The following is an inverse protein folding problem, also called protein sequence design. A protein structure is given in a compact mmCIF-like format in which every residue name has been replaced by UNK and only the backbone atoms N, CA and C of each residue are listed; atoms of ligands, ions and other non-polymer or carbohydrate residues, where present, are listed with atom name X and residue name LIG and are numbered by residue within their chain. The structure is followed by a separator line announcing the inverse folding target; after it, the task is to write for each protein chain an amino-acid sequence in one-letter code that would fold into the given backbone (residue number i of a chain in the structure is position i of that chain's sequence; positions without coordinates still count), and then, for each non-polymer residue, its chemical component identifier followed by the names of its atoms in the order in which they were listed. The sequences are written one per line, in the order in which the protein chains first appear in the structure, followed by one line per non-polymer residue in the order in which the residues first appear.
data_IF_286049762680
#
_entry.id   IF_286049762680
#
_cell.length_a   1.000
_cell.length_b   1.000
_cell.length_c   1.000
_cell.angle_alpha   90.00
_cell.angle_beta   90.00
_cell.angle_gamma   90.00
#
_symmetry.space_group_name_H-M   'P 1'
#
loop_
_entity.id
_entity.type
_entity.pdbx_description
1 polymer ?
#
# COMPACT_ATOMS: atom_id res chain seq x y z
N UNK A 1 28.25 -13.14 32.21
CA UNK A 1 28.31 -13.77 30.86
C UNK A 1 27.45 -13.09 29.91
N UNK A 2 28.29 -12.09 29.03
CA UNK A 2 27.47 -11.23 28.43
C UNK A 2 27.31 -11.92 26.54
N UNK A 3 26.51 -13.23 27.03
CA UNK A 3 26.08 -13.60 25.49
C UNK A 3 25.07 -12.73 24.96
N UNK A 4 24.89 -13.23 23.32
CA UNK A 4 23.80 -12.44 22.40
C UNK A 4 22.69 -12.55 22.95
N UNK A 5 21.84 -11.34 22.89
CA UNK A 5 20.59 -11.23 23.52
C UNK A 5 19.58 -12.31 22.54
N UNK A 6 18.42 -12.60 22.90
CA UNK A 6 17.04 -13.57 21.57
C UNK A 6 17.32 -12.64 20.60
N UNK A 7 17.15 -11.54 20.67
CA UNK A 7 16.67 -10.74 19.73
C UNK A 7 18.03 -10.88 18.82
N UNK A 8 19.28 -10.34 19.00
CA UNK A 8 20.66 -10.44 18.17
C UNK A 8 21.28 -11.67 17.70
N UNK A 9 20.36 -12.70 18.15
CA UNK A 9 20.66 -14.05 17.50
C UNK A 9 19.26 -14.19 16.66
N UNK A 10 18.54 -14.00 16.66
CA UNK A 10 17.19 -13.79 16.26
C UNK A 10 17.35 -12.97 14.26
N UNK A 11 17.87 -11.80 14.88
CA UNK A 11 17.62 -10.62 13.41
C UNK A 11 19.24 -10.38 13.23
N UNK A 12 20.12 -10.51 13.93
CA UNK A 12 21.78 -10.41 13.77
C UNK A 12 22.02 -8.74 14.04
N UNK A 13 21.44 -8.30 14.50
CA UNK A 13 21.94 -7.12 15.18
C UNK A 13 21.28 -6.40 16.49
N UNK A 14 21.58 -5.67 17.03
CA UNK A 14 21.24 -5.28 18.66
C UNK A 14 19.81 -4.54 18.22
N UNK A 15 18.93 -4.82 19.41
CA UNK A 15 17.54 -3.98 19.29
C UNK A 15 17.69 -2.74 19.38
N UNK A 16 19.06 -2.06 20.20
CA UNK A 16 19.00 -0.55 20.14
C UNK A 16 19.71 0.24 19.41
N UNK A 17 19.94 -0.23 18.40
CA UNK A 17 20.16 -0.25 16.56
C UNK A 17 18.99 0.33 16.21
N UNK A 18 17.72 0.15 16.46
CA UNK A 18 16.53 0.27 15.25
C UNK A 18 16.08 1.47 16.21
N UNK A 19 16.32 3.03 15.53
CA UNK A 19 15.93 3.71 15.98
C UNK A 19 14.50 4.61 14.92
N UNK A 20 14.54 5.88 15.10
CA UNK A 20 13.61 6.39 14.26
C UNK A 20 14.69 6.78 12.89
N UNK A 21 15.96 7.16 12.69
CA UNK A 21 16.82 7.38 11.81
C UNK A 21 17.06 6.19 10.94
N UNK A 22 17.13 5.00 11.45
CA UNK A 22 17.38 3.86 11.05
C UNK A 22 16.49 2.67 10.87
N UNK A 23 15.16 3.00 11.24
CA UNK A 23 14.12 1.59 11.31
C UNK A 23 13.87 1.09 9.28
N UNK A 24 14.08 2.11 8.80
CA UNK A 24 13.68 1.71 7.21
C UNK A 24 14.77 0.78 6.27
N UNK A 25 16.21 0.81 6.90
CA UNK A 25 17.81 0.67 6.66
C UNK A 25 17.54 -0.44 6.99
N UNK A 26 18.37 -1.84 5.99
CA UNK A 26 18.57 -2.98 5.81
C UNK A 26 19.73 -3.21 7.30
N UNK A 27 19.72 -4.02 7.95
CA UNK A 27 18.93 -4.89 8.08
C UNK A 27 17.67 -4.93 9.22
N UNK A 28 17.74 -3.49 10.18
CA UNK A 28 17.03 -3.14 10.63
C UNK A 28 15.35 -3.26 10.37
N UNK A 29 14.86 -3.05 9.43
CA UNK A 29 13.91 -3.02 8.48
C UNK A 29 12.97 -4.10 8.91
N UNK A 30 13.96 -5.29 8.84
CA UNK A 30 13.63 -6.85 9.00
C UNK A 30 12.12 -6.72 10.04
N UNK A 31 12.64 -6.06 11.56
CA UNK A 31 12.08 -6.58 12.78
C UNK A 31 11.27 -4.75 12.22
N UNK A 32 11.83 -3.81 11.83
CA UNK A 32 10.61 -2.65 12.36
C UNK A 32 9.75 -2.29 11.46
N UNK A 33 9.68 -3.26 9.88
CA UNK A 33 8.36 -3.42 9.65
C UNK A 33 7.29 -4.37 10.25
N UNK A 34 7.56 -5.21 10.97
CA UNK A 34 6.94 -5.65 12.05
C UNK A 34 6.20 -4.95 13.12
N UNK A 35 7.01 -3.99 13.85
CA UNK A 35 6.94 -3.64 14.49
C UNK A 35 7.17 -1.88 14.81
N UNK A 36 6.59 -1.45 13.91
CA UNK A 36 6.10 0.43 13.51
C UNK A 36 5.94 1.05 14.69
N UNK A 37 5.01 0.23 15.84
CA UNK A 37 4.50 0.94 16.66
C UNK A 37 5.21 1.47 17.94
N UNK A 38 6.34 0.67 17.78
CA UNK A 38 7.16 1.03 19.04
C UNK A 38 8.44 2.16 18.52
N UNK A 39 8.30 2.19 17.00
CA UNK A 39 9.02 3.75 16.48
C UNK A 39 7.87 4.77 16.49
N UNK A 40 6.91 4.65 16.04
CA UNK A 40 5.86 6.21 15.43
C UNK A 40 4.97 5.93 15.56
N UNK A 41 4.28 7.05 16.48
CA UNK A 41 2.76 7.18 16.97
C UNK A 41 2.10 6.30 15.90
N UNK A 42 1.02 5.78 16.57
CA UNK A 42 -0.05 4.99 15.70
C UNK A 42 -1.35 4.94 16.13
N UNK A 43 -1.96 4.55 15.51
CA UNK A 43 -3.74 4.38 15.90
C UNK A 43 -3.82 2.91 15.54
N UNK A 44 -4.36 2.23 16.53
CA UNK A 44 -4.89 0.87 16.18
C UNK A 44 -6.56 0.68 16.36
N UNK A 45 -6.87 -0.61 14.95
CA UNK A 45 -8.66 -0.50 14.76
C UNK A 45 -8.79 -2.09 15.64
N UNK A 46 -9.55 -1.89 16.11
CA UNK A 46 -9.92 -3.66 16.41
C UNK A 46 -10.19 -4.50 15.50
N UNK A 47 -10.12 -6.02 15.32
CA UNK A 47 -10.30 -6.88 14.30
C UNK A 47 -11.74 -7.66 14.94
N UNK A 48 -12.41 -8.33 13.62
CA UNK A 48 -13.63 -8.77 14.07
C UNK A 48 -13.35 -10.30 14.89
N UNK A 49 -13.97 -10.46 15.91
CA UNK A 49 -14.18 -11.40 16.88
C UNK A 49 -13.77 -13.25 15.88
N UNK A 50 -12.77 -13.78 17.04
CA UNK A 50 -12.41 -14.78 15.74
C UNK A 50 -10.87 -15.51 15.44
N UNK A 51 -10.37 -14.20 15.10
CA UNK A 51 -8.82 -14.53 14.92
C UNK A 51 -8.63 -14.86 13.59
N UNK A 52 -7.28 -15.26 13.54
CA UNK A 52 -6.57 -15.70 12.34
C UNK A 52 -7.03 -17.27 12.58
N UNK A 53 -7.04 -18.14 11.04
CA UNK A 53 -6.78 -19.57 11.45
C UNK A 53 -5.46 -20.30 11.38
N UNK A 54 -5.28 -21.63 11.65
CA UNK A 54 -3.86 -21.79 11.39
C UNK A 54 -3.17 -21.82 10.35
N UNK A 55 -2.22 -21.45 10.09
CA UNK A 55 -0.85 -21.43 8.85
C UNK A 55 -1.34 -22.66 7.84
N UNK A 56 -1.25 -22.19 7.05
CA UNK A 56 -1.53 -22.93 5.62
C UNK A 56 -0.13 -23.30 5.09
N UNK A 57 0.90 -24.05 5.30
CA UNK A 57 2.06 -24.07 4.00
C UNK A 57 1.62 -24.47 2.43
N UNK A 58 2.46 -23.35 1.72
CA UNK A 58 2.27 -23.96 0.18
C UNK A 58 2.94 -24.69 -0.04
N UNK A 59 3.64 -25.50 0.94
CA UNK A 59 3.91 -27.33 0.74
C UNK A 59 5.09 -27.29 -0.69
N UNK A 60 4.63 -28.11 -1.64
CA UNK A 60 5.28 -28.57 -2.94
C UNK A 60 5.21 -27.49 -3.78
N UNK A 61 4.61 -26.29 -3.42
CA UNK A 61 5.11 -24.88 -4.90
C UNK A 61 6.23 -24.42 -4.62
N UNK A 62 6.62 -24.65 -3.60
CA UNK A 62 8.26 -23.65 -3.19
C UNK A 62 9.26 -24.87 -4.39
N UNK A 63 8.72 -25.64 -4.63
CA UNK A 63 10.14 -26.85 -5.71
C UNK A 63 9.44 -26.35 -7.11
N UNK A 64 8.61 -25.37 -7.42
CA UNK A 64 8.15 -25.03 -8.56
C UNK A 64 8.97 -24.27 -8.78
N UNK A 65 8.99 -24.47 -10.84
CA UNK A 65 9.84 -23.64 -10.82
C UNK A 65 9.66 -22.36 -12.07
N UNK A 66 10.16 -20.85 -11.69
CA UNK A 66 9.47 -20.02 -12.26
C UNK A 66 10.47 -19.49 -12.91
N UNK A 67 10.45 -19.14 -14.44
CA UNK A 67 11.24 -18.20 -15.61
C UNK A 67 11.37 -16.68 -15.39
N UNK A 68 12.72 -16.35 -15.08
CA UNK A 68 12.75 -14.75 -15.41
C UNK A 68 13.84 -14.84 -16.65
N UNK A 69 13.81 -13.48 -17.20
CA UNK A 69 14.95 -13.37 -18.40
C UNK A 69 15.98 -13.28 -17.88
N UNK A 70 16.97 -13.59 -16.42
CA UNK A 70 17.94 -14.15 -16.13
C UNK A 70 18.33 -15.26 -15.50
N UNK A 71 17.27 -16.42 -16.22
CA UNK A 71 17.25 -17.42 -15.59
C UNK A 71 15.89 -18.35 -15.37
N UNK A 72 15.98 -19.78 -14.42
CA UNK A 72 15.53 -19.97 -13.72
C UNK A 72 15.68 -20.80 -11.83
N UNK A 73 14.54 -20.25 -11.24
CA UNK A 73 14.89 -20.74 -10.08
C UNK A 73 13.82 -21.32 -9.59
N UNK A 74 13.55 -21.47 -8.32
CA UNK A 74 12.06 -21.97 -7.48
C UNK A 74 11.71 -21.27 -6.60
N UNK A 75 10.27 -21.17 -7.02
CA UNK A 75 9.27 -20.38 -6.09
C UNK A 75 10.27 -20.08 -4.69
N UNK A 76 10.45 -21.14 -3.53
CA UNK A 76 11.00 -21.24 -2.85
C UNK A 76 12.70 -20.22 -2.76
N UNK A 77 13.05 -20.25 -3.43
CA UNK A 77 14.54 -19.62 -3.86
C UNK A 77 14.31 -17.98 -4.25
N UNK A 78 12.98 -17.73 -5.05
CA UNK A 78 13.03 -17.04 -5.33
C UNK A 78 12.44 -15.78 -4.17
N UNK A 79 11.49 -16.63 -3.23
CA UNK A 79 10.81 -16.14 -1.97
C UNK A 79 12.12 -15.44 -1.27
N UNK A 80 13.20 -15.75 -1.04
CA UNK A 80 14.15 -15.26 -0.42
C UNK A 80 15.17 -14.40 -0.92
N UNK A 81 15.14 -14.75 -2.44
CA UNK A 81 16.28 -13.50 -3.46
C UNK A 81 15.37 -12.44 -3.07
N UNK A 82 14.22 -11.92 -3.00
CA UNK A 82 13.01 -11.02 -3.11
C UNK A 82 13.02 -10.40 -1.34
N UNK A 83 13.47 -10.50 -0.48
CA UNK A 83 13.30 -10.41 0.59
C UNK A 83 12.18 -10.86 1.36
N UNK A 84 11.44 -11.67 1.22
CA UNK A 84 10.02 -11.78 1.34
C UNK A 84 9.85 -12.27 2.72
N UNK A 85 9.20 -11.62 3.26
CA UNK A 85 8.87 -11.62 4.63
C UNK A 85 7.49 -12.97 5.07
N UNK A 86 7.01 -12.48 4.49
CA UNK A 86 4.69 -12.92 4.46
C UNK A 86 4.54 -13.40 2.90
N UNK A 87 3.94 -14.33 2.87
CA UNK A 87 2.88 -14.74 1.74
C UNK A 87 1.79 -15.36 1.82
N UNK A 88 0.67 -14.77 1.43
CA UNK A 88 -0.29 -15.45 1.31
C UNK A 88 -0.90 -15.44 0.14
N UNK A 89 -1.68 -16.70 -0.52
CA UNK A 89 -2.21 -17.21 -2.00
C UNK A 89 -3.80 -17.31 -1.61
N UNK A 90 -4.70 -16.74 -2.13
CA UNK A 90 -6.30 -17.48 -2.07
C UNK A 90 -6.67 -17.64 -3.52
N UNK A 91 -7.47 -18.72 -3.62
CA UNK A 91 -7.86 -18.97 -4.82
C UNK A 91 -9.50 -18.92 -5.08
N UNK A 92 -10.06 -17.99 -5.96
CA UNK A 92 -11.86 -18.30 -5.65
C UNK A 92 -12.02 -17.77 -4.24
N UNK A 93 -11.49 -17.52 -3.41
CA UNK A 93 -11.78 -17.06 -2.55
C UNK A 93 -10.93 -17.95 -0.92
N UNK A 94 -10.48 -19.10 -1.27
CA UNK A 94 -9.49 -19.86 -0.40
C UNK A 94 -8.58 -20.05 -0.17
N UNK A 95 -8.07 -20.34 0.38
CA UNK A 95 -6.44 -20.25 0.73
C UNK A 95 -5.81 -21.31 0.30
N UNK A 96 -5.13 -20.90 -0.51
CA UNK A 96 -4.01 -22.23 -1.30
C UNK A 96 -3.17 -21.99 -0.29
N UNK A 97 -2.53 -21.29 0.63
CA UNK A 97 -1.55 -21.82 1.39
C UNK A 97 -1.09 -19.98 1.97
N UNK A 98 0.08 -20.06 2.73
CA UNK A 98 0.82 -19.55 3.20
C UNK A 98 2.19 -19.45 3.23
N UNK A 99 3.30 -18.57 3.43
CA UNK A 99 4.46 -18.92 3.83
C UNK A 99 5.06 -17.39 4.34
N UNK A 100 6.00 -18.32 5.27
CA UNK A 100 6.86 -16.87 6.19
C UNK A 100 8.19 -16.95 6.58
N UNK A 101 8.70 -15.64 6.77
CA UNK A 101 9.82 -16.08 6.93
C UNK A 101 10.56 -16.04 7.98
N UNK A 102 11.65 -16.71 8.74
CA UNK A 102 12.09 -17.17 9.83
C UNK A 102 11.63 -16.04 11.09
N UNK A 103 12.10 -15.15 10.29
CA UNK A 103 12.05 -14.23 11.55
C UNK A 103 10.43 -13.15 11.51
N UNK A 104 9.75 -13.85 10.83
CA UNK A 104 8.49 -13.41 10.42
C UNK A 104 7.19 -14.40 11.65
N UNK A 105 7.06 -13.89 12.68
CA UNK A 105 6.15 -15.06 13.02
C UNK A 105 4.54 -14.92 11.98
N UNK A 106 4.17 -16.22 12.01
CA UNK A 106 2.65 -16.34 11.53
C UNK A 106 1.84 -15.30 12.08
N UNK A 107 0.69 -14.77 11.49
CA UNK A 107 -0.03 -13.67 12.03
C UNK A 107 0.24 -12.52 12.77
N UNK A 108 1.76 -12.27 12.31
CA UNK A 108 2.55 -10.62 12.66
C UNK A 108 1.72 -9.93 11.63
N UNK A 109 1.67 -8.58 12.13
CA UNK A 109 1.63 -7.51 10.95
C UNK A 109 2.61 -7.09 10.54
N UNK A 110 2.64 -6.51 9.07
CA UNK A 110 3.69 -6.01 8.66
C UNK A 110 3.23 -4.35 7.89
N UNK A 111 3.89 -3.44 7.42
CA UNK A 111 3.46 -2.58 7.18
C UNK A 111 3.31 -2.37 5.33
N UNK A 112 2.48 -1.84 5.10
CA UNK A 112 2.14 -2.11 3.43
C UNK A 112 2.89 -1.02 2.71
N UNK A 113 2.94 -0.29 3.68
CA UNK A 113 3.62 0.96 3.00
C UNK A 113 2.62 1.74 1.82
N UNK A 114 3.18 1.86 0.65
CA UNK A 114 2.13 2.69 -0.43
C UNK A 114 0.42 1.85 -0.87
N UNK A 115 0.16 0.38 -0.40
CA UNK A 115 -0.42 -0.54 -0.34
C UNK A 115 -1.87 0.58 0.55
N UNK A 116 -1.42 1.39 1.33
CA UNK A 116 -1.81 1.85 2.44
C UNK A 116 -2.82 2.98 1.65
N UNK A 117 -2.33 3.78 0.48
CA UNK A 117 -3.13 4.12 -0.59
C UNK A 117 -4.45 3.96 -1.68
N UNK A 118 -4.24 2.60 -1.65
CA UNK A 118 -5.27 1.60 -2.33
C UNK A 118 -6.44 1.54 -1.38
N UNK A 119 -6.29 1.13 0.08
CA UNK A 119 -6.86 0.91 0.78
C UNK A 119 -7.76 2.27 1.33
N UNK A 120 -7.03 3.30 1.29
CA UNK A 120 -7.38 4.74 1.55
C UNK A 120 -9.08 5.06 0.16
N UNK A 121 -8.50 4.97 -0.96
CA UNK A 121 -9.53 4.81 -1.98
C UNK A 121 -10.24 3.94 -2.02
N UNK A 122 -10.35 2.70 -1.34
CA UNK A 122 -11.65 1.85 -0.82
C UNK A 122 -12.27 2.97 0.04
N UNK A 123 -11.82 3.10 0.63
CA UNK A 123 -12.73 4.41 1.86
C UNK A 123 -13.03 5.27 0.56
N UNK A 124 -12.75 6.29 0.59
CA UNK A 124 -13.11 7.02 -0.54
C UNK A 124 -14.36 6.26 -1.14
N UNK A 125 -14.32 5.48 -2.38
CA UNK A 125 -15.41 4.26 -3.06
C UNK A 125 -16.70 4.31 -2.35
N UNK A 126 -16.25 3.84 -1.07
CA UNK A 126 -17.57 3.49 -0.22
C UNK A 126 -18.26 4.81 0.45
N UNK A 127 -17.46 6.05 0.51
CA UNK A 127 -18.05 7.59 0.78
C UNK A 127 -18.89 7.98 -0.44
N UNK A 128 -18.33 7.58 -1.83
CA UNK A 128 -19.25 7.96 -2.92
C UNK A 128 -20.30 7.42 -3.25
N UNK A 129 -20.54 5.99 -2.80
CA UNK A 129 -21.25 5.46 -3.20
C UNK A 129 -22.72 5.69 -1.80
N UNK A 130 -21.94 6.46 -0.76
CA UNK A 130 -23.28 6.89 0.51
C UNK A 130 -23.70 8.24 0.05
N UNK A 131 -23.34 9.29 -1.12
CA UNK A 131 -23.40 10.49 -1.62
C UNK A 131 -22.60 11.48 -0.77
N UNK A 132 -21.49 10.95 -0.05
CA UNK A 132 -21.08 12.06 0.89
C UNK A 132 -19.24 12.39 -0.30
N UNK A 133 -19.03 11.95 -0.97
CA UNK A 133 -17.86 12.30 -1.53
C UNK A 133 -17.89 12.06 -3.00
N UNK A 134 -17.54 13.14 -3.97
CA UNK A 134 -17.78 13.65 -5.61
C UNK A 134 -16.51 13.70 -5.71
N UNK A 135 -16.26 12.56 -6.94
CA UNK A 135 -14.46 12.96 -7.23
C UNK A 135 -14.40 13.95 -8.47
N UNK A 136 -15.34 14.04 -8.71
CA UNK A 136 -15.29 15.49 -9.93
C UNK A 136 -15.54 16.61 -9.40
N UNK A 137 -15.64 16.74 -8.24
CA UNK A 137 -15.41 18.05 -6.89
C UNK A 137 -14.06 18.69 -7.25
N UNK A 138 -14.08 19.89 -6.98
CA UNK A 138 -12.68 20.95 -6.56
C UNK A 138 -12.12 20.01 -5.20
N UNK A 139 -10.69 20.03 -5.35
CA UNK A 139 -10.33 20.02 -3.72
C UNK A 139 -10.63 20.83 -2.97
N UNK A 140 -10.77 21.99 -3.10
CA UNK A 140 -11.23 23.10 -2.37
C UNK A 140 -12.53 23.23 -1.91
N UNK A 141 -13.36 22.25 -2.46
CA UNK A 141 -15.12 22.12 -2.11
C UNK A 141 -14.83 21.59 -0.09
N UNK A 142 -13.50 20.34 -0.09
CA UNK A 142 -14.27 19.92 0.71
C UNK A 142 -12.81 20.79 1.76
N UNK A 143 -12.00 20.61 1.11
CA UNK A 143 -10.61 21.96 2.12
C UNK A 143 -10.50 23.37 1.29
N UNK A 144 -11.04 24.23 1.75
CA UNK A 144 -11.24 25.50 1.10
C UNK A 144 -9.63 26.20 1.76
N UNK A 145 -8.83 25.83 2.48
CA UNK A 145 -7.76 25.99 2.88
C UNK A 145 -6.65 25.75 1.81
N UNK A 146 -6.85 24.67 0.76
CA UNK A 146 -5.81 24.56 -0.08
C UNK A 146 -5.98 25.17 -1.24
N UNK A 147 -6.83 26.37 -1.28
CA UNK A 147 -6.95 26.82 -1.95
C UNK A 147 -5.28 28.22 -2.29
N UNK A 148 -4.26 28.04 -1.45
CA UNK A 148 -2.94 28.80 -1.71
C UNK A 148 -1.72 27.67 -2.57
N UNK A 149 -2.06 26.27 -2.10
CA UNK A 149 -1.51 25.20 -2.50
C UNK A 149 -1.28 24.46 -3.84
N UNK A 150 -0.73 23.48 -4.30
CA UNK A 150 -1.05 22.69 -5.70
C UNK A 150 -1.67 21.87 -5.92
N UNK A 151 -2.74 21.76 -5.16
CA UNK A 151 -4.44 21.47 -5.07
C UNK A 151 -5.48 22.15 -5.15
N UNK A 152 -5.28 23.65 -5.36
CA UNK A 152 -6.12 24.31 -5.37
C UNK A 152 -7.41 24.58 -6.60
N UNK A 153 -7.12 24.05 -7.86
CA UNK A 153 -7.72 23.51 -9.03
C UNK A 153 -7.92 22.28 -9.39
N UNK A 154 -7.23 21.57 -8.42
CA UNK A 154 -7.51 20.39 -8.81
C UNK A 154 -8.67 19.59 -8.36
N UNK A 155 -9.48 18.61 -9.16
CA UNK A 155 -9.79 17.88 -8.80
C UNK A 155 -9.60 16.64 -7.98
N UNK A 156 -10.63 16.22 -6.73
CA UNK A 156 -10.06 14.99 -6.09
C UNK A 156 -10.14 13.84 -7.40
N UNK A 157 -10.58 13.44 -8.55
CA UNK A 157 -10.29 13.14 -9.24
C UNK A 157 -8.94 13.20 -10.21
N UNK A 158 -8.13 14.31 -9.86
CA UNK A 158 -7.13 14.25 -9.91
C UNK A 158 -5.62 13.73 -9.02
N UNK A 159 -6.00 13.59 -7.75
CA UNK A 159 -5.75 13.60 -6.57
C UNK A 159 -6.03 11.75 -6.62
N UNK A 160 -7.05 11.08 -6.91
CA UNK A 160 -7.10 9.59 -7.08
C UNK A 160 -6.44 9.27 -8.01
N UNK A 161 -6.46 9.40 -9.14
CA UNK A 161 -5.82 9.23 -10.38
C UNK A 161 -4.15 9.41 -10.36
N UNK A 162 -3.70 10.39 -9.75
CA UNK A 162 -2.10 10.85 -9.36
C UNK A 162 -2.04 11.31 -10.70
N UNK A 163 -2.83 12.47 -10.71
CA UNK A 163 -2.63 13.43 -12.09
C UNK A 163 -2.69 14.81 -11.58
N UNK A 164 -2.40 14.88 -10.36
CA UNK A 164 -1.96 16.30 -9.88
C UNK A 164 -1.02 16.74 -10.23
N UNK A 165 -0.56 18.00 -11.34
CA UNK A 165 0.76 18.65 -11.51
C UNK A 165 1.36 19.24 -10.34
N UNK A 166 2.56 18.58 -9.45
CA UNK A 166 2.82 18.29 -8.05
C UNK A 166 4.15 18.50 -8.79
N UNK A 167 4.71 19.51 -8.21
CA UNK A 167 6.06 20.09 -7.88
C UNK A 167 7.09 19.71 -6.48
N UNK A 168 6.91 17.99 -6.97
CA UNK A 168 7.28 17.20 -5.43
C UNK A 168 8.55 16.22 -6.15
N UNK A 169 9.53 15.96 -5.38
CA UNK A 169 10.10 14.89 -6.12
C UNK A 169 10.45 14.03 -4.35
N UNK A 170 10.26 12.11 -4.69
CA UNK A 170 10.32 11.18 -4.01
C UNK A 170 11.74 11.10 -4.00
N UNK A 171 12.42 11.90 -3.22
CA UNK A 171 14.21 11.65 -3.65
C UNK A 171 14.72 10.36 -2.40
N UNK A 172 13.80 9.37 -2.23
CA UNK A 172 13.84 8.50 -0.59
C UNK A 172 15.01 8.44 -0.49
N UNK A 173 16.45 8.75 -0.44
CA UNK A 173 17.72 8.48 0.06
C UNK A 173 18.01 9.77 0.13
N UNK A 174 17.28 10.99 -0.13
CA UNK A 174 17.98 12.11 0.13
C UNK A 174 17.87 12.98 1.60
N UNK A 175 18.16 12.80 2.62
CA UNK A 175 17.66 13.65 3.94
C UNK A 175 17.83 14.95 3.74
N UNK A 176 18.19 15.91 2.67
CA UNK A 176 17.61 17.53 2.96
C UNK A 176 16.65 17.33 1.56
N UNK A 177 16.06 16.40 1.01
CA UNK A 177 14.98 16.76 0.38
C UNK A 177 13.43 17.38 0.91
N UNK A 178 12.89 17.97 -0.10
CA UNK A 178 11.05 18.52 -0.10
C UNK A 178 10.67 16.85 0.86
N UNK A 179 11.20 15.70 0.71
CA UNK A 179 10.47 14.15 0.84
C UNK A 179 10.99 14.26 2.19
N UNK A 180 12.32 14.51 2.74
CA UNK A 180 12.81 14.47 3.88
C UNK A 180 12.01 15.26 4.96
N UNK A 181 11.54 16.14 4.51
CA UNK A 181 10.57 17.16 5.01
C UNK A 181 9.32 17.03 5.39
N UNK A 182 8.62 16.11 4.22
CA UNK A 182 7.45 15.49 4.21
C UNK A 182 7.17 14.60 4.94
N UNK A 183 8.37 13.35 5.34
CA UNK A 183 8.59 12.71 6.38
C UNK A 183 8.58 12.81 7.36
N UNK A 184 9.65 13.95 7.77
CA UNK A 184 9.23 15.02 8.78
C UNK A 184 7.68 15.13 9.98
N UNK A 185 7.05 15.27 9.10
CA UNK A 185 5.94 16.24 9.22
C UNK A 185 4.86 15.21 9.70
N UNK A 186 5.21 13.80 9.43
CA UNK A 186 4.56 12.66 9.49
C UNK A 186 5.40 12.07 10.74
N UNK A 187 6.16 12.18 11.16
CA UNK A 187 6.92 11.80 12.53
C UNK A 187 8.07 10.67 11.87
N UNK A 188 7.87 10.27 10.79
CA UNK A 188 8.91 9.17 10.07
C UNK A 188 9.93 9.05 10.11
N UNK A 189 10.73 10.62 10.59
CA UNK A 189 12.40 10.91 10.86
C UNK A 189 12.46 11.65 11.70
N UNK A 190 13.90 11.77 12.45
CA UNK A 190 13.59 12.52 13.18
C UNK A 190 13.79 14.05 12.98
N UNK A 191 13.53 14.93 14.10
CA UNK A 191 13.27 16.45 13.86
C UNK A 191 12.05 17.54 13.15
N UNK A 192 10.68 15.87 13.44
CA UNK A 192 9.74 15.99 13.47
C UNK A 192 9.19 16.90 14.20
N UNK A 193 7.36 16.98 14.37
CA UNK A 193 7.10 17.82 15.27
C UNK A 193 6.82 19.52 15.37
N UNK A 194 7.19 20.03 14.61
CA UNK A 194 7.32 21.05 14.37
C UNK A 194 6.38 21.85 13.09
N UNK A 195 5.94 20.84 12.53
CA UNK A 195 5.00 21.06 11.35
C UNK A 195 4.05 19.65 11.59
N UNK A 196 2.63 19.60 10.90
CA UNK A 196 1.68 18.65 10.71
C UNK A 196 1.98 18.50 9.26
N UNK A 197 1.51 16.93 8.90
CA UNK A 197 1.39 16.29 7.49
C UNK A 197 0.36 17.64 6.81
N UNK A 198 -1.12 17.74 7.94
CA UNK A 198 -1.81 18.53 6.23
C UNK A 198 -1.30 20.14 6.45
N UNK A 199 -0.58 20.59 7.37
CA UNK A 199 0.34 21.70 7.12
C UNK A 199 1.32 22.18 6.00
N UNK A 200 1.82 20.85 6.13
CA UNK A 200 3.11 20.81 5.17
C UNK A 200 2.17 20.48 3.46
N UNK A 201 1.16 19.77 3.08
CA UNK A 201 0.53 19.43 1.96
C UNK A 201 -0.04 20.71 1.80
N UNK A 202 -0.62 21.52 2.17
CA UNK A 202 -0.64 23.09 1.49
C UNK A 202 0.42 23.67 1.24
N UNK A 203 1.78 23.69 1.45
CA UNK A 203 3.03 24.35 1.17
C UNK A 203 3.16 23.77 -0.16
N UNK A 204 2.86 22.43 -0.67
CA UNK A 204 3.46 22.34 -1.90
C UNK A 204 2.74 23.40 -3.19
N UNK A 205 3.26 23.29 -3.93
CA UNK A 205 3.56 24.16 -5.31
C UNK A 205 3.54 23.19 -6.63
N UNK A 206 2.54 23.55 -7.65
CA UNK A 206 2.36 22.95 -8.60
C UNK A 206 3.24 23.57 -9.80
N UNK A 207 3.44 22.47 -10.59
CA UNK A 207 4.35 22.42 -11.90
C UNK A 207 3.08 24.01 -13.23
N UNK A 208 4.19 24.08 -14.28
CA UNK A 208 3.22 24.44 -14.93
C UNK A 208 1.86 23.84 -15.86
N UNK A 209 2.27 22.12 -15.94
CA UNK A 209 1.55 21.62 -16.95
C UNK A 209 0.53 21.20 -16.06
N UNK A 210 -1.30 21.11 -16.98
CA UNK A 210 -2.44 21.38 -16.18
C UNK A 210 -2.62 19.97 -15.45
N UNK A 211 -3.21 19.95 -14.33
CA UNK A 211 -3.67 18.31 -13.92
C UNK A 211 -4.35 17.62 -15.11
N UNK A 212 -4.45 16.38 -14.94
CA UNK A 212 -4.91 15.33 -15.38
C UNK A 212 -3.64 14.85 -16.61
N UNK A 213 -2.97 15.93 -16.76
CA UNK A 213 -2.47 15.54 -18.24
C UNK A 213 -1.10 13.81 -17.99
N UNK A 214 -0.62 14.15 -17.07
CA UNK A 214 0.50 13.05 -16.34
C UNK A 214 0.48 12.22 -15.53
N UNK A 215 0.40 10.88 -15.67
CA UNK A 215 0.39 10.40 -14.34
C UNK A 215 1.90 10.44 -13.13
N UNK A 216 1.84 11.20 -12.01
CA UNK A 216 2.74 11.42 -11.40
C UNK A 216 2.99 10.55 -10.22
N UNK A 217 3.25 9.64 -10.07
CA UNK A 217 3.60 9.26 -8.47
C UNK A 217 3.83 9.83 -7.81
N UNK A 218 2.83 10.68 -6.32
CA UNK A 218 3.19 11.44 -5.30
C UNK A 218 2.56 11.20 -4.21
N UNK A 219 3.03 10.57 -3.16
CA UNK A 219 2.41 9.88 -2.06
C UNK A 219 1.76 11.08 -1.56
N UNK A 220 2.14 12.50 -1.38
CA UNK A 220 1.26 13.39 -0.94
C UNK A 220 0.20 13.66 -1.46
N UNK A 221 -0.80 13.27 -2.67
CA UNK A 221 -1.73 13.60 -2.95
C UNK A 221 -2.67 11.73 -2.29
N UNK A 222 -1.78 11.37 -1.18
CA UNK A 222 -2.83 9.54 -0.97
C UNK A 222 -3.31 10.35 0.49
N UNK A 223 -2.08 11.15 1.25
CA UNK A 223 -2.50 11.71 2.36
C UNK A 223 -3.38 13.20 1.83
N UNK A 224 -3.84 13.81 1.10
CA UNK A 224 -4.55 14.89 0.09
C UNK A 224 -5.53 13.83 0.42
N UNK A 225 -6.22 12.89 0.03
CA UNK A 225 -7.25 12.24 -0.27
C UNK A 225 -7.55 11.41 1.59
N UNK A 226 -6.34 10.70 2.34
CA UNK A 226 -6.95 10.76 3.71
C UNK A 226 -7.59 11.87 4.37
N UNK A 227 -7.04 13.17 4.02
CA UNK A 227 -7.49 14.57 4.41
C UNK A 227 -9.07 14.59 3.84
N UNK A 228 -9.67 13.85 3.05
CA UNK A 228 -10.84 14.29 2.20
C UNK A 228 -11.58 13.59 2.30
N UNK A 229 -11.47 12.27 2.88
CA UNK A 229 -12.38 11.50 3.06
C UNK A 229 -12.59 11.69 4.50
N UNK A 230 -11.50 12.44 5.40
CA UNK A 230 -12.23 12.75 6.58
C UNK A 230 -12.75 13.99 6.83
N UNK A 231 -12.96 15.17 5.76
CA UNK A 231 -13.34 16.28 5.78
C UNK A 231 -14.75 16.17 5.68
N UNK A 232 -15.40 14.99 4.35
CA UNK A 232 -16.56 14.56 3.62
C UNK A 232 -17.49 13.97 4.58
N UNK A 233 -16.60 12.98 5.41
CA UNK A 233 -17.14 12.11 6.74
C UNK A 233 -17.48 12.84 7.88
N UNK A 234 -17.22 13.84 7.94
CA UNK A 234 -16.60 14.21 9.88
C UNK A 234 -15.99 13.43 10.58
N UNK A 235 -15.54 12.06 10.20
CA UNK A 235 -15.28 10.69 11.11
C UNK A 235 -13.44 10.77 10.60
N UNK A 236 -12.57 10.66 11.98
CA UNK A 236 -11.17 9.73 11.72
C UNK A 236 -11.49 8.96 10.30
N UNK A 237 -10.01 8.54 9.86
CA UNK A 237 -9.38 7.55 9.04
C UNK A 237 -9.41 6.01 9.58
N UNK A 238 -9.46 6.25 11.39
CA UNK A 238 -9.47 4.96 11.87
C UNK A 238 -10.75 4.59 12.28
N UNK A 239 -11.70 5.64 12.34
CA UNK A 239 -13.09 5.21 12.54
C UNK A 239 -13.65 4.67 11.46
N UNK A 240 -13.33 5.56 10.04
CA UNK A 240 -13.44 5.17 8.22
C UNK A 240 -13.07 3.51 8.34
N UNK A 241 -12.01 3.18 8.58
CA UNK A 241 -11.10 1.86 8.54
C UNK A 241 -12.43 0.69 8.99
N UNK A 242 -12.54 1.39 10.92
CA UNK A 242 -13.48 0.64 11.55
C UNK A 242 -14.74 0.06 10.93
N UNK A 243 -15.79 0.81 11.09
CA UNK A 243 -16.89 0.77 10.35
C UNK A 243 -17.65 0.87 9.24
N UNK A 244 -16.53 0.93 8.19
CA UNK A 244 -16.82 0.71 6.99
C UNK A 244 -15.67 -0.17 6.08
N UNK A 245 -14.57 -0.68 6.41
CA UNK A 245 -14.32 -1.44 5.72
C UNK A 245 -13.64 -3.01 7.03
N UNK A 246 -13.33 -2.63 7.73
CA UNK A 246 -12.68 -3.29 8.54
C UNK A 246 -13.14 -4.49 9.40
N UNK A 247 -14.42 -3.82 10.15
CA UNK A 247 -15.42 -5.03 10.26
C UNK A 247 -15.96 -5.08 9.30
N UNK A 248 -16.44 -4.82 8.18
CA UNK A 248 -17.30 -5.51 7.45
C UNK A 248 -16.56 -6.58 6.32
N UNK A 249 -15.32 -6.25 6.03
CA UNK A 249 -14.55 -7.02 5.59
C UNK A 249 -14.29 -8.47 6.75
N UNK A 250 -14.33 -8.69 7.59
CA UNK A 250 -14.67 -9.61 8.28
C UNK A 250 -12.93 -9.89 8.96
N UNK A 251 -12.18 -8.75 8.74
CA UNK A 251 -11.00 -8.71 8.91
C UNK A 251 -10.53 -9.54 10.61
N UNK A 252 -9.32 -10.36 10.46
CA UNK A 252 -8.86 -11.19 11.79
C UNK A 252 -8.30 -10.82 12.62
N UNK A 253 -7.02 -9.94 12.38
CA UNK A 253 -6.18 -9.09 12.84
C UNK A 253 -6.11 -7.88 12.96
N UNK A 254 -5.95 -7.45 13.85
CA UNK A 254 -5.96 -5.94 14.05
C UNK A 254 -5.34 -4.61 13.17
N UNK A 255 -5.58 -3.89 12.16
CA UNK A 255 -4.73 -2.95 11.57
C UNK A 255 -4.59 -1.78 12.23
N UNK A 256 -3.53 -1.31 12.27
CA UNK A 256 -2.47 -0.02 12.60
C UNK A 256 -2.49 1.22 11.51
N UNK A 257 -2.35 2.46 12.29
CA UNK A 257 -2.32 3.61 11.06
C UNK A 257 -0.90 4.26 11.81
N UNK A 258 -0.26 5.01 11.48
CA UNK A 258 0.97 5.76 11.64
C UNK A 258 0.40 7.40 11.98
N UNK A 259 0.74 7.80 12.60
CA UNK A 259 -0.16 9.48 12.83
C UNK A 259 0.64 10.38 12.98
N UNK A 260 0.52 11.69 12.77
CA UNK A 260 1.25 12.87 12.85
C UNK A 260 1.08 12.87 13.79
N UNK A 261 1.83 14.44 14.57
CA UNK A 261 1.66 14.79 16.15
C UNK A 261 -0.10 15.27 16.04
N UNK A 262 -0.95 15.96 14.74
CA UNK A 262 -2.16 16.23 14.70
C UNK A 262 -2.92 15.03 15.16
N UNK A 263 -2.16 13.52 15.00
CA UNK A 263 -3.25 12.57 15.26
C UNK A 263 -3.47 12.84 13.53
N UNK A 264 -2.99 13.32 12.16
CA UNK A 264 -3.31 12.80 11.19
C UNK A 264 -2.85 11.32 10.54
N UNK A 265 -3.75 10.77 10.09
CA UNK A 265 -3.76 9.41 9.41
C UNK A 265 -2.20 9.30 8.29
N UNK A 266 -1.57 8.67 8.15
CA UNK A 266 -0.40 8.34 7.35
C UNK A 266 -1.06 7.69 6.07
N UNK A 267 -2.04 7.98 5.29
CA UNK A 267 -2.55 7.11 4.39
C UNK A 267 -1.92 6.59 2.95
N UNK A 268 -0.88 7.56 2.98
CA UNK A 268 0.02 7.06 1.72
C UNK A 268 0.85 5.93 1.86
N UNK A 269 1.00 5.53 3.32
CA UNK A 269 1.98 4.64 3.58
C UNK A 269 2.17 3.73 4.75
N UNK A 270 1.18 4.41 5.84
CA UNK A 270 1.70 4.07 7.54
C UNK A 270 0.85 2.93 7.71
N UNK A 271 -0.36 2.05 6.66
CA UNK A 271 -0.84 1.25 7.33
C UNK A 271 0.04 -0.26 7.80
N UNK A 272 -0.37 -1.09 8.68
CA UNK A 272 -0.09 -2.35 9.17
C UNK A 272 -1.43 -3.07 9.01
N UNK A 273 -0.86 -4.03 8.51
CA UNK A 273 -2.52 -5.40 8.83
C UNK A 273 -1.36 -6.67 8.25
N UNK A 274 -2.48 -8.35 8.20
CA UNK A 274 -1.45 -9.36 8.65
C UNK A 274 -1.22 -9.62 6.79
N UNK A 275 -0.64 -11.07 6.11
CA UNK A 275 -0.68 -10.64 4.83
C UNK A 275 -2.43 -11.90 4.35
N UNK A 276 -2.69 -12.21 4.83
CA UNK A 276 -4.02 -12.74 4.95
C UNK A 276 -4.96 -11.73 5.24
N UNK A 277 -5.04 -10.73 6.15
CA UNK A 277 -6.31 -9.46 5.61
C UNK A 277 -6.09 -8.65 4.23
N UNK A 278 -5.02 -8.24 4.47
CA UNK A 278 -4.03 -7.71 2.85
C UNK A 278 -4.52 -9.03 1.67
N UNK A 279 -4.72 -10.17 1.67
CA UNK A 279 -5.18 -11.22 0.80
C UNK A 279 -6.89 -10.57 0.87
N UNK A 280 -7.21 -10.71 1.73
CA UNK A 280 -9.06 -10.53 2.23
C UNK A 280 -9.46 -9.22 1.31
N UNK A 281 -8.52 -7.98 1.34
CA UNK A 281 -8.74 -7.03 0.32
C UNK A 281 -8.89 -7.01 -0.79
N UNK A 282 -7.90 -8.39 -1.20
CA UNK A 282 -7.82 -8.35 -3.13
C UNK A 282 -8.93 -9.25 -3.31
N UNK A 283 -9.58 -10.24 -2.37
CA UNK A 283 -10.27 -10.77 -2.84
C UNK A 283 -11.73 -10.13 -3.05
N UNK A 284 -12.17 -8.97 -1.86
CA UNK A 284 -13.10 -8.37 -1.58
C UNK A 284 -13.05 -7.23 -3.29
N UNK A 285 -11.98 -6.90 -3.49
CA UNK A 285 -11.85 -6.20 -4.85
C UNK A 285 -12.12 -6.76 -6.69
N UNK A 286 -11.57 -8.30 -6.35
CA UNK A 286 -12.09 -9.22 -7.30
C UNK A 286 -13.27 -9.43 -7.18
N UNK A 287 -14.15 -9.43 -6.15
CA UNK A 287 -15.83 -9.75 -6.31
C UNK A 287 -16.42 -8.52 -6.21
N UNK A 288 -15.57 -7.39 -6.89
CA UNK A 288 -16.49 -6.14 -6.91
C UNK A 288 -16.95 -5.34 -6.15
N UNK A 289 -16.06 -5.79 -5.00
CA UNK A 289 -16.02 -5.30 -3.87
C UNK A 289 -17.77 -5.81 -2.60
N UNK A 290 -17.38 -7.09 -2.81
CA UNK A 290 -18.25 -7.88 -1.69
C UNK A 290 -17.30 -8.74 -1.54
N UNK A 291 -17.61 -8.51 0.38
CA UNK A 291 -17.17 -9.99 1.06
C UNK A 291 -18.04 -10.27 2.05
N UNK A 292 -18.44 -11.48 2.32
CA UNK A 292 -18.95 -12.51 3.38
C UNK A 292 -20.42 -11.94 2.86
N UNK A 293 -20.71 -11.98 1.74
CA UNK A 293 -22.28 -12.41 1.18
C UNK A 293 -22.59 -10.07 0.94
N UNK A 294 -22.00 -10.01 1.71
CA UNK A 294 -22.43 -8.32 1.67
C UNK A 294 -21.14 -7.48 0.95
N UNK A 295 -22.05 -6.37 0.08
CA UNK A 295 -21.18 -5.66 -0.34
C UNK A 295 -20.52 -4.35 -0.02
N UNK A 296 -19.23 -3.86 0.12
CA UNK A 296 -18.97 -3.16 1.24
C UNK A 296 -18.70 -2.09 0.22
N UNK A 297 -18.14 -2.48 -1.01
CA UNK A 297 -17.66 -1.00 -1.90
C UNK A 297 -18.91 -0.85 -3.21
N UNK A 298 -18.72 0.18 -3.34
CA UNK A 298 -20.26 0.16 -5.06
C UNK A 298 -19.43 -0.90 -6.04
N UNK A 299 -20.38 -1.33 -6.95
CA UNK A 299 -19.41 -2.16 -7.70
C UNK A 299 -18.87 -1.46 -8.93
N UNK A 300 -19.73 -0.63 -9.09
CA UNK A 300 -19.64 0.64 -10.08
C UNK A 300 -17.84 1.38 -9.69
N UNK A 301 -17.70 1.17 -8.52
CA UNK A 301 -16.39 2.17 -8.31
C UNK A 301 -15.11 0.99 -8.54
N UNK A 302 -15.79 -0.20 -7.83
CA UNK A 302 -14.60 -0.89 -8.27
C UNK A 302 -14.64 -1.51 -9.98
N UNK A 303 -15.35 -1.97 -10.57
CA UNK A 303 -15.48 -1.55 -11.97
C UNK A 303 -14.68 -0.79 -13.00
N UNK A 304 -14.65 0.42 -12.08
CA UNK A 304 -14.19 1.68 -12.70
C UNK A 304 -12.81 1.38 -12.36
N UNK A 305 -12.21 1.27 -11.28
CA UNK A 305 -10.84 1.09 -10.41
C UNK A 305 -10.01 0.01 -11.56
N UNK A 306 -11.15 -1.13 -11.57
CA UNK A 306 -9.68 -2.11 -12.11
C UNK A 306 -10.02 -2.85 -13.78
N UNK A 307 -10.97 -2.14 -14.27
CA UNK A 307 -11.19 -2.16 -15.51
C UNK A 307 -11.39 -1.40 -16.64
N UNK A 308 -12.42 -0.26 -15.77
CA UNK A 308 -12.62 0.48 -16.99
C UNK A 308 -12.18 2.13 -16.84
N UNK A 309 -11.56 2.49 -15.70
CA UNK A 309 -11.11 4.14 -15.70
C UNK A 309 -9.49 4.21 -15.96
N UNK A 310 -9.24 5.13 -15.74
CA UNK A 310 -7.91 5.53 -15.68
C UNK A 310 -7.38 5.89 -17.27
N UNK A 311 -6.31 6.85 -17.47
CA UNK A 311 -6.31 7.43 -18.79
C UNK A 311 -5.14 6.79 -19.22
N UNK A 312 -4.71 6.21 -19.89
CA UNK A 312 -3.74 5.26 -21.16
C UNK A 312 -2.90 6.49 -21.55
N UNK A 313 -3.21 7.23 -21.89
CA UNK A 313 -2.56 8.84 -22.48
C UNK A 313 -1.38 9.09 -21.29
N UNK A 314 -2.54 9.72 -20.28
CA UNK A 314 -1.70 10.28 -19.15
C UNK A 314 -0.61 9.28 -18.29
N UNK A 315 -0.75 8.23 -18.38
CA UNK A 315 0.34 6.68 -17.75
C UNK A 315 1.43 6.93 -18.65
N UNK A 316 1.16 6.92 -20.53
CA UNK A 316 2.44 6.61 -21.08
C UNK A 316 3.05 7.89 -21.03
N UNK A 317 2.31 8.59 -20.56
CA UNK A 317 3.58 10.37 -20.44
C UNK A 317 4.59 10.26 -18.91
N UNK A 318 3.64 9.48 -18.09
CA UNK A 318 4.26 8.99 -16.78
C UNK A 318 5.66 8.29 -17.01
N UNK A 319 6.15 7.91 -16.13
CA UNK A 319 7.83 7.03 -15.87
C UNK A 319 7.18 5.30 -15.35
N UNK A 320 6.24 5.20 -15.04
CA UNK A 320 5.88 3.76 -15.00
C UNK A 320 5.47 2.63 -15.98
N UNK A 321 5.86 3.50 -17.36
CA UNK A 321 5.28 2.36 -18.36
C UNK A 321 6.43 1.39 -18.73
N UNK A 322 7.82 1.51 -18.06
CA UNK A 322 8.43 -0.25 -17.78
C UNK A 322 8.02 -0.88 -17.54
N UNK A 323 7.37 -0.40 -16.26
CA UNK A 323 6.59 -1.83 -15.88
C UNK A 323 5.55 -2.26 -16.15
N UNK A 324 4.38 -1.53 -16.50
CA UNK A 324 3.09 -2.12 -17.27
C UNK A 324 3.10 -1.08 -18.32
N UNK A 325 3.70 -1.58 -19.50
CA UNK A 325 3.63 -0.84 -20.93
C UNK A 325 2.39 -0.61 -21.42
N UNK A 326 1.11 -1.67 -20.85
CA UNK A 326 -0.77 -1.53 -21.12
C UNK A 326 -1.25 -0.68 -19.94
N UNK A 327 0.03 -0.49 -19.28
CA UNK A 327 -0.91 -0.13 -17.87
C UNK A 327 -1.63 1.44 -17.36
N UNK A 328 -2.46 1.57 -16.83
CA UNK A 328 -2.64 2.33 -16.19
C UNK A 328 -3.34 2.84 -15.03
N UNK A 329 -3.28 3.47 -14.30
CA UNK A 329 -3.09 4.25 -12.78
C UNK A 329 -5.09 4.69 -12.79
N UNK A 330 -5.66 4.31 -11.59
CA UNK A 330 -6.85 4.83 -11.25
C UNK A 330 -7.47 4.21 -10.27
N UNK A 331 -8.15 5.24 -9.05
CA UNK A 331 -8.29 5.24 -7.17
C UNK A 331 -7.22 4.81 -6.92
N UNK A 332 -5.91 5.07 -6.66
CA UNK A 332 -4.83 4.44 -6.08
C UNK A 332 -4.25 3.05 -6.51
N UNK A 333 -4.93 2.26 -7.55
CA UNK A 333 -4.77 1.13 -8.23
C UNK A 333 -4.11 1.17 -9.03
N UNK A 334 -3.06 -0.01 -9.52
CA UNK A 334 -2.31 -0.71 -10.72
C UNK A 334 -3.27 -1.57 -11.69
N UNK A 335 -3.42 -0.81 -12.87
CA UNK A 335 -3.95 -1.64 -14.10
C UNK A 335 -2.49 -1.87 -14.61
N UNK A 336 -2.07 -3.57 -14.85
CA UNK A 336 -1.41 -4.11 -15.53
C UNK A 336 -0.95 -4.18 -17.00
N UNK A 337 -2.27 -4.10 -17.72
CA UNK A 337 -2.73 -4.26 -19.02
C UNK A 337 -2.18 -5.57 -19.14
N UNK A 338 -2.38 -6.86 -18.91
CA UNK A 338 -2.12 -8.21 -19.49
C UNK A 338 -3.47 -8.31 -19.39
N UNK A 339 -3.52 -9.60 -20.36
CA UNK A 339 -4.72 -10.51 -21.08
C UNK A 339 -5.45 -10.96 -20.01
N UNK A 340 -4.49 -10.94 -18.70
CA UNK A 340 -5.15 -11.38 -17.35
C UNK A 340 -6.07 -10.60 -16.86
N UNK A 341 -5.87 -9.38 -16.98
CA UNK A 341 -6.92 -8.18 -16.25
C UNK A 341 -6.44 -8.09 -15.51
N UNK A 342 -5.17 -8.25 -14.82
CA UNK A 342 -4.17 -7.97 -12.94
C UNK A 342 -4.25 -6.49 -13.23
N UNK A 343 -4.33 -6.73 -12.02
CA UNK A 343 -4.36 -5.48 -11.41
C UNK A 343 -3.72 -5.37 -9.68
N UNK A 344 -2.67 -3.71 -9.26
CA UNK A 344 -2.62 -4.37 -7.63
C UNK A 344 -2.24 -3.47 -6.93
N UNK A 345 -1.63 -3.60 -6.08
CA UNK A 345 -0.88 -2.41 -4.93
C UNK A 345 0.04 -2.38 -4.94
N UNK A 346 0.88 -1.67 -4.73
CA UNK A 346 2.37 -1.60 -4.44
C UNK A 346 2.83 -0.85 -3.89
N UNK A 347 3.78 -1.23 -2.78
CA UNK A 347 4.39 -0.64 -1.78
C UNK A 347 5.90 -0.84 -2.09
N UNK A 348 6.91 0.42 -1.88
CA UNK A 348 8.50 0.45 -1.52
C UNK A 348 9.41 -0.84 -0.53
N UNK A 349 10.29 -1.14 -0.70
CA UNK A 349 10.75 -2.36 -0.32
C UNK A 349 9.68 -3.79 -0.31
N UNK A 350 9.18 -3.68 -1.88
CA UNK A 350 8.65 -5.01 -1.97
C UNK A 350 7.33 -5.94 -1.60
N UNK A 351 6.34 -4.62 -1.30
CA UNK A 351 4.61 -4.82 -0.78
C UNK A 351 4.37 -5.23 -2.24
N UNK A 352 3.40 -6.13 -2.03
CA UNK A 352 2.78 -6.46 -3.38
C UNK A 352 1.22 -6.95 -3.01
N UNK A 353 0.23 -6.38 -3.37
CA UNK A 353 -0.85 -7.23 -3.58
C UNK A 353 -1.31 -6.74 -4.77
N UNK A 354 -1.30 -8.59 -5.11
CA UNK A 354 -1.74 -9.06 -6.52
C UNK A 354 -2.61 -9.63 -6.83
N UNK A 355 -4.11 -9.23 -8.02
CA UNK A 355 -4.95 -10.06 -8.05
C UNK A 355 -4.96 -9.93 -9.68
N UNK A 356 -5.38 -11.44 -10.14
CA UNK A 356 -5.57 -12.23 -11.14
C UNK A 356 -6.56 -12.40 -11.23
N UNK A 357 -7.71 -11.61 -11.45
CA UNK A 357 -9.37 -12.03 -11.77
C UNK A 357 -9.58 -13.06 -13.17
N UNK A 358 -8.64 -13.52 -14.13
CA UNK A 358 -9.02 -14.63 -14.56
C UNK A 358 -8.75 -16.00 -14.27
N UNK A 359 -7.73 -16.09 -13.82
CA UNK A 359 -7.35 -17.11 -12.80
C UNK A 359 -8.22 -17.37 -11.03
N UNK A 360 -8.32 -16.40 -10.76
CA UNK A 360 -9.27 -16.02 -9.75
C UNK A 360 -8.38 -16.23 -8.55
N UNK A 361 -7.35 -15.61 -8.34
CA UNK A 361 -5.86 -15.29 -7.68
C UNK A 361 -5.60 -14.11 -7.05
N UNK A 362 -5.55 -14.26 -6.12
CA UNK A 362 -5.17 -13.43 -5.13
C UNK A 362 -3.49 -13.46 -4.28
N UNK A 363 -2.77 -12.56 -4.70
CA UNK A 363 -1.54 -12.96 -4.07
C UNK A 363 -1.13 -11.77 -3.56
N UNK A 364 -0.73 -11.89 -1.57
CA UNK A 364 -0.42 -10.67 -0.70
C UNK A 364 0.99 -11.38 -0.43
N UNK A 365 2.24 -10.17 -0.80
CA UNK A 365 3.78 -10.20 -0.38
C UNK A 365 3.93 -9.31 0.10
N UNK A 366 4.32 -9.75 1.56
CA UNK A 366 5.12 -8.39 2.41
C UNK A 366 6.84 -8.98 2.39
N UNK A 367 7.71 -7.71 2.19
CA UNK A 367 9.32 -7.59 1.78
C UNK A 367 9.45 -6.60 3.00
N UNK A 368 11.22 -6.79 3.09
CA UNK A 368 11.79 -6.12 4.19
C UNK A 368 13.12 -5.67 3.20
N UNK A 369 13.01 -5.40 1.75
CA UNK A 369 14.14 -5.33 0.68
C UNK A 369 14.81 -4.34 1.26
N UNK A 370 16.65 -4.16 1.07
CA UNK A 370 17.08 -3.15 1.63
C UNK A 370 16.59 -2.14 0.75
N UNK A 371 16.87 -2.09 -0.48
CA UNK A 371 16.45 -0.98 -1.57
C UNK A 371 14.72 -0.56 -1.21
N UNK A 372 14.34 0.42 -1.48
CA UNK A 372 12.90 1.02 -1.28
C UNK A 372 12.45 0.89 -3.05
N UNK A 373 13.01 0.96 -3.81
CA UNK A 373 12.71 0.49 -5.19
C UNK A 373 13.81 -0.28 -6.00
N UNK A 374 13.71 -0.96 -6.50
CA UNK A 374 14.36 -1.52 -7.44
C UNK A 374 13.57 -2.27 -8.48
N UNK A 375 13.49 -1.24 -9.95
CA UNK A 375 13.17 -1.55 -10.76
C UNK A 375 12.98 -2.98 -11.63
N UNK A 376 14.63 -3.89 -11.60
CA UNK A 376 14.70 -4.95 -12.06
C UNK A 376 13.66 -6.08 -11.04
N UNK A 377 14.24 -5.99 -9.96
CA UNK A 377 13.45 -7.04 -9.02
C UNK A 377 11.67 -6.66 -9.15
N UNK A 378 11.50 -5.48 -9.45
CA UNK A 378 9.85 -5.26 -9.59
C UNK A 378 9.60 -6.14 -10.82
N UNK A 379 10.21 -6.14 -11.98
CA UNK A 379 10.03 -6.34 -12.92
C UNK A 379 9.86 -8.51 -13.07
N UNK A 380 11.15 -8.44 -12.17
CA UNK A 380 11.03 -10.21 -11.90
C UNK A 380 9.77 -10.47 -10.98
N UNK A 381 9.39 -9.85 -10.09
CA UNK A 381 8.38 -9.92 -9.34
C UNK A 381 7.02 -9.84 -10.13
N UNK A 382 6.94 -9.33 -10.76
CA UNK A 382 5.97 -9.46 -12.01
C UNK A 382 5.67 -10.71 -12.98
N UNK A 383 7.00 -11.46 -12.86
CA UNK A 383 6.97 -12.32 -14.00
C UNK A 383 6.53 -13.37 -13.03
N UNK A 384 6.98 -13.53 -11.50
CA UNK A 384 6.67 -14.22 -10.44
C UNK A 384 5.30 -14.17 -10.04
N UNK A 385 4.45 -13.46 -10.10
CA UNK A 385 3.10 -13.20 -9.51
C UNK A 385 2.28 -13.48 -10.69
N UNK A 386 2.49 -13.46 -12.12
CA UNK A 386 1.99 -14.29 -13.70
C UNK A 386 2.14 -15.35 -13.51
N UNK A 387 3.35 -16.20 -13.16
CA UNK A 387 3.68 -17.62 -13.36
C UNK A 387 2.74 -18.69 -11.76
N UNK A 388 2.66 -17.94 -10.86
CA UNK A 388 2.36 -18.50 -9.47
C UNK A 388 0.89 -18.07 -9.95
N UNK A 389 0.30 -17.44 -10.37
CA UNK A 389 -1.27 -17.48 -10.61
C UNK A 389 -1.82 -18.11 -11.83
N UNK A 390 -1.10 -19.20 -12.62
CA UNK A 390 -1.17 -20.27 -13.01
C UNK A 390 -0.63 -22.06 -12.35
N UNK A 391 0.17 -21.53 -11.77
CA UNK A 391 0.28 -22.71 -10.83
C UNK A 391 -0.95 -23.31 -9.98
N UNK A 392 -1.62 -22.49 -9.19
CA UNK A 392 -2.21 -22.60 -8.20
C UNK A 392 -3.72 -23.09 -8.75
#
# INVERSE_FOLDING_TARGET
MTGKTAFETQYGFARKDVRLETWRLSPFNRWSFQNVGELVPSVHVAAAPGGEGQAKSVGTLLEEKVSFAGGSETVGSFLKRSDTDGLTILKGGKLVGDWSAPHMPFGARHIIFSISKSVTAILAGILQGEGLFDPNAPVTHYIPEAKSSAYSDASVRNVLDMTVSLDFEEAYLDPQSAFARYRRSTLWNPGGGSESLAAFLLTLQRLAEPHGQTYRYRSPNSDMLGILVERASGKRVSQLLSEKLWLPLGAASEISVTVDMEGTARTAGGMSMTPRDLARIGEMMRQGGTANGRRIVPEAWVRDTVATGGSFEAWQRGTMAFLFPKGRYRNKWYQTGHDSGAFCGIGIHGQWLYVNPKTEVVIAKMSSQPEPVDDRLDLDLVSFFEALSTMV
#
